data_IF_259733019199
#
_entry.id   IF_259733019199
#
_cell.length_a   1.000
_cell.length_b   1.000
_cell.length_c   1.000
_cell.angle_alpha   90.00
_cell.angle_beta   90.00
_cell.angle_gamma   90.00
#
_symmetry.space_group_name_H-M   'P 1'
#
loop_
_entity.id
_entity.type
_entity.pdbx_description
1 polymer ?
#
# COMPACT_ATOMS: atom_id res chain seq x y z
N UNK A 1 10.38 16.28 12.22
CA UNK A 1 10.82 16.87 13.88
C UNK A 1 10.15 17.28 14.64
N UNK A 2 9.09 17.97 14.23
CA UNK A 2 7.94 17.99 15.56
C UNK A 2 7.34 17.11 16.21
N UNK A 3 7.00 16.05 15.82
CA UNK A 3 6.36 14.71 16.05
C UNK A 3 7.33 14.40 17.69
N UNK A 4 8.81 14.32 17.04
CA UNK A 4 9.50 13.68 17.51
C UNK A 4 9.76 14.41 19.28
N UNK A 5 10.14 16.13 18.96
CA UNK A 5 10.08 17.13 19.90
C UNK A 5 8.28 17.03 21.11
N UNK A 6 7.73 16.62 20.47
CA UNK A 6 6.27 16.49 21.15
C UNK A 6 5.81 15.24 21.87
N UNK A 7 6.77 14.24 21.57
CA UNK A 7 6.91 13.41 22.27
C UNK A 7 8.22 13.64 23.35
N UNK A 8 9.11 13.85 22.81
CA UNK A 8 10.24 14.53 23.93
C UNK A 8 9.67 16.00 25.21
N UNK A 9 8.53 16.36 24.67
CA UNK A 9 7.38 17.25 25.95
C UNK A 9 7.34 16.41 26.64
N UNK A 10 6.46 15.34 26.41
CA UNK A 10 5.52 14.32 26.98
C UNK A 10 6.31 13.35 27.80
N UNK A 11 7.91 13.55 28.05
CA UNK A 11 8.77 13.03 29.20
C UNK A 11 9.46 11.77 28.65
N UNK A 12 9.11 11.52 27.82
CA UNK A 12 10.01 10.68 26.79
C UNK A 12 11.62 10.48 26.71
N UNK A 13 12.90 10.42 27.50
CA UNK A 13 14.23 10.43 27.50
C UNK A 13 14.51 10.06 25.98
N UNK A 14 14.66 11.01 24.86
CA UNK A 14 15.55 10.62 23.54
C UNK A 14 16.75 9.75 23.75
N UNK A 15 17.50 9.84 24.29
CA UNK A 15 18.41 9.02 24.91
C UNK A 15 18.26 7.38 24.79
N UNK A 16 17.18 7.37 25.53
CA UNK A 16 16.51 5.86 25.87
C UNK A 16 16.33 5.09 24.30
N UNK A 17 16.45 6.14 22.84
CA UNK A 17 15.92 5.52 21.82
C UNK A 17 16.89 4.43 21.20
N UNK A 18 16.91 2.95 21.11
CA UNK A 18 17.86 2.12 20.42
C UNK A 18 17.95 1.97 19.44
N UNK A 19 16.54 2.64 18.49
CA UNK A 19 16.86 2.35 17.09
C UNK A 19 15.83 3.38 16.44
N UNK A 20 15.99 3.44 14.99
CA UNK A 20 15.03 4.22 14.29
C UNK A 20 14.53 3.57 13.11
N UNK A 21 13.24 3.31 12.69
CA UNK A 21 12.59 2.60 11.50
C UNK A 21 11.75 3.58 10.71
N UNK A 22 11.23 3.59 9.71
CA UNK A 22 11.22 4.40 8.94
C UNK A 22 10.21 3.88 7.89
N UNK A 23 8.74 4.41 7.94
CA UNK A 23 7.76 3.77 6.81
C UNK A 23 7.30 5.60 6.02
N UNK A 24 7.05 4.68 4.75
CA UNK A 24 6.91 6.14 4.07
C UNK A 24 5.61 5.73 2.71
N UNK A 25 5.36 7.05 2.24
CA UNK A 25 4.71 6.58 1.27
C UNK A 25 5.77 6.05 -0.41
N UNK A 26 4.57 4.80 -0.74
CA UNK A 26 5.90 4.83 -1.77
C UNK A 26 5.76 5.23 -3.32
N UNK A 27 6.58 5.13 -4.49
CA UNK A 27 6.71 5.88 -5.60
C UNK A 27 6.92 7.14 -5.51
N UNK A 28 7.41 7.57 -4.20
CA UNK A 28 7.51 9.00 -4.08
C UNK A 28 8.94 9.44 -4.77
N UNK A 29 9.08 10.78 -5.34
CA UNK A 29 10.35 11.43 -6.42
C UNK A 29 11.38 12.48 -5.59
N UNK A 30 12.47 12.44 -4.77
CA UNK A 30 12.98 13.73 -4.03
C UNK A 30 14.32 13.27 -5.01
N UNK A 31 14.88 14.78 -5.48
CA UNK A 31 16.02 15.17 -6.54
C UNK A 31 16.53 16.08 -5.43
N UNK A 32 18.19 15.31 -5.67
CA UNK A 32 19.16 16.05 -4.37
C UNK A 32 20.17 16.23 -5.53
N UNK A 33 20.69 18.07 -4.72
CA UNK A 33 22.08 18.16 -5.22
C UNK A 33 23.31 17.71 -4.81
N UNK A 34 24.34 17.76 -4.98
CA UNK A 34 25.62 17.44 -4.43
C UNK A 34 25.75 17.89 -3.05
N UNK A 35 25.08 18.83 -2.62
CA UNK A 35 25.12 19.01 -1.55
C UNK A 35 24.14 18.74 -0.59
N UNK A 36 23.54 17.82 -1.04
CA UNK A 36 21.79 17.03 -0.65
C UNK A 36 21.05 17.72 -0.14
N UNK A 37 20.28 18.88 -1.22
CA UNK A 37 19.51 19.94 -0.91
C UNK A 37 18.19 19.56 -2.34
N UNK A 38 17.13 19.09 -1.65
CA UNK A 38 16.19 19.31 -2.47
C UNK A 38 16.12 20.47 -3.75
N UNK A 39 16.24 20.12 -5.07
CA UNK A 39 16.06 20.97 -6.17
C UNK A 39 14.77 21.26 -6.32
N UNK A 40 13.86 20.65 -5.89
CA UNK A 40 12.55 20.44 -6.33
C UNK A 40 11.55 20.67 -4.92
N UNK A 41 10.30 20.76 -5.49
CA UNK A 41 9.39 19.64 -4.43
C UNK A 41 9.15 18.29 -5.25
N UNK A 42 8.92 17.54 -4.17
CA UNK A 42 8.55 16.45 -4.55
C UNK A 42 7.54 15.66 -5.13
N UNK A 43 7.77 14.45 -5.49
CA UNK A 43 6.72 14.49 -6.81
C UNK A 43 6.13 12.78 -5.84
N UNK A 44 4.97 13.10 -5.40
CA UNK A 44 4.33 12.21 -4.68
C UNK A 44 3.49 11.04 -5.10
N UNK A 45 3.13 10.12 -4.69
CA UNK A 45 2.87 8.84 -5.27
C UNK A 45 1.56 8.83 -5.94
N UNK A 46 0.64 9.61 -5.72
CA UNK A 46 -0.82 9.63 -6.48
C UNK A 46 -0.40 11.08 -7.24
N UNK A 47 0.43 11.35 -7.78
CA UNK A 47 0.62 12.63 -9.00
C UNK A 47 1.56 11.33 -10.17
N UNK A 48 0.33 12.10 -10.74
CA UNK A 48 -0.09 11.38 -12.24
C UNK A 48 0.86 11.69 -13.53
N UNK A 49 1.72 12.49 -12.99
CA UNK A 49 2.56 13.30 -14.61
C UNK A 49 3.06 12.04 -14.90
N UNK A 50 3.50 11.12 -14.87
CA UNK A 50 4.46 10.23 -15.32
C UNK A 50 3.65 8.62 -16.03
N UNK A 51 2.56 8.97 -15.87
CA UNK A 51 1.84 7.47 -16.18
C UNK A 51 1.95 7.12 -18.34
N UNK A 52 1.80 8.01 -18.92
CA UNK A 52 2.24 8.06 -19.98
C UNK A 52 3.29 7.95 -20.77
N UNK A 53 4.55 8.34 -19.46
CA UNK A 53 6.20 8.40 -19.76
C UNK A 53 6.59 6.53 -19.64
N UNK A 54 5.50 6.32 -18.30
CA UNK A 54 5.76 4.95 -18.35
C UNK A 54 4.94 3.63 -19.33
N UNK A 55 4.08 4.40 -19.87
CA UNK A 55 3.18 3.30 -21.28
C UNK A 55 4.12 3.36 -22.13
N UNK A 56 4.58 4.78 -22.44
CA UNK A 56 5.64 4.52 -23.43
C UNK A 56 6.76 3.70 -23.15
N UNK A 57 7.66 3.62 -22.04
CA UNK A 57 8.64 2.81 -21.93
C UNK A 57 8.18 0.94 -21.76
N UNK A 58 7.15 0.44 -21.85
CA UNK A 58 6.37 -0.37 -21.28
C UNK A 58 6.61 -0.94 -23.03
N UNK A 59 5.96 -0.35 -23.91
CA UNK A 59 5.95 -0.39 -25.58
C UNK A 59 7.62 -0.52 -25.77
N UNK A 60 8.18 0.46 -25.61
CA UNK A 60 9.33 0.85 -26.26
C UNK A 60 10.48 -0.10 -25.70
N UNK A 61 10.75 -0.61 -24.45
CA UNK A 61 11.09 -1.45 -24.20
C UNK A 61 11.02 -3.40 -24.23
N UNK A 62 9.50 -3.30 -24.62
CA UNK A 62 9.05 -4.48 -24.74
C UNK A 62 8.08 -5.42 -23.26
N UNK A 63 6.52 -4.90 -23.85
CA UNK A 63 5.75 -5.54 -22.98
C UNK A 63 6.07 -6.90 -21.98
N UNK A 64 6.37 -8.19 -22.48
CA UNK A 64 6.93 -9.57 -21.94
C UNK A 64 7.85 -9.01 -21.54
N UNK A 65 9.12 -8.54 -22.18
CA UNK A 65 10.07 -8.88 -21.65
C UNK A 65 10.27 -7.37 -20.09
N UNK A 66 9.39 -6.37 -19.96
CA UNK A 66 9.39 -5.51 -18.98
C UNK A 66 8.59 -6.45 -17.94
N UNK A 67 7.70 -7.29 -17.98
CA UNK A 67 6.35 -7.60 -17.22
C UNK A 67 7.67 -8.83 -16.64
N UNK A 68 8.64 -9.42 -17.41
CA UNK A 68 8.70 -10.49 -16.53
C UNK A 68 10.29 -10.31 -15.95
N UNK A 69 11.02 -9.14 -16.31
CA UNK A 69 11.70 -8.17 -15.96
C UNK A 69 11.62 -7.82 -14.23
N UNK A 70 10.83 -6.27 -14.77
CA UNK A 70 10.07 -5.67 -13.71
C UNK A 70 8.85 -5.67 -12.20
N UNK A 71 8.30 -7.40 -13.01
CA UNK A 71 6.90 -7.88 -12.43
C UNK A 71 5.94 -6.69 -12.32
N UNK A 72 6.25 -5.40 -13.35
CA UNK A 72 5.41 -4.48 -13.46
C UNK A 72 5.53 -3.98 -14.18
N UNK A 73 4.25 -3.17 -15.09
CA UNK A 73 4.36 -1.71 -15.88
C UNK A 73 4.93 -0.57 -15.58
N UNK A 74 6.01 -0.28 -15.80
CA UNK A 74 6.55 1.76 -15.53
C UNK A 74 5.96 2.04 -15.07
N UNK A 75 4.53 2.46 -15.73
CA UNK A 75 3.70 3.24 -15.04
C UNK A 75 3.73 4.66 -14.43
N UNK A 76 3.75 4.56 -13.02
CA UNK A 76 3.84 6.15 -12.64
C UNK A 76 4.93 6.04 -11.14
N UNK A 77 5.65 5.10 -11.62
CA UNK A 77 6.87 4.95 -10.58
C UNK A 77 7.96 5.88 -10.57
N UNK A 78 8.91 5.86 -9.58
CA UNK A 78 9.96 6.68 -9.29
C UNK A 78 10.49 7.09 -10.56
N UNK A 79 11.27 6.13 -11.11
CA UNK A 79 12.36 6.34 -12.02
C UNK A 79 11.41 6.81 -13.63
N UNK A 80 10.07 6.49 -13.45
CA UNK A 80 9.07 7.26 -14.32
C UNK A 80 8.75 8.90 -14.31
N UNK A 81 8.85 9.22 -13.02
CA UNK A 81 9.22 10.54 -12.32
C UNK A 81 9.83 11.39 -12.67
N UNK A 82 11.38 10.75 -12.78
CA UNK A 82 12.63 11.21 -12.92
C UNK A 82 12.57 11.34 -14.43
N UNK A 83 12.65 10.25 -15.41
CA UNK A 83 12.21 10.67 -16.63
C UNK A 83 11.15 11.89 -17.30
N UNK A 84 9.76 11.62 -16.73
CA UNK A 84 9.19 13.17 -16.58
C UNK A 84 9.82 14.23 -16.07
N UNK A 85 10.81 14.41 -15.02
CA UNK A 85 11.97 15.55 -14.98
C UNK A 85 12.65 15.85 -15.81
N UNK A 86 13.44 14.58 -16.25
CA UNK A 86 14.50 15.25 -17.52
C UNK A 86 13.80 15.87 -18.50
N UNK A 87 12.73 15.54 -18.91
CA UNK A 87 11.93 15.77 -20.23
C UNK A 87 11.27 17.07 -20.04
N UNK A 88 10.65 17.49 -19.14
CA UNK A 88 10.24 18.64 -18.90
C UNK A 88 11.34 19.93 -17.88
N UNK A 89 11.67 19.34 -17.30
CA UNK A 89 13.05 20.60 -16.20
C UNK A 89 13.96 20.16 -16.57
N UNK A 90 14.75 19.94 -17.76
CA UNK A 90 16.16 19.52 -18.03
C UNK A 90 17.27 20.68 -17.44
N UNK A 91 16.96 22.14 -16.73
CA UNK A 91 17.69 22.37 -15.86
C UNK A 91 17.94 21.91 -14.22
N UNK A 92 16.76 21.57 -14.30
CA UNK A 92 16.69 20.95 -13.05
C UNK A 92 17.41 19.82 -13.11
N UNK A 93 17.02 18.50 -13.72
CA UNK A 93 17.86 17.44 -14.03
C UNK A 93 19.12 17.46 -13.82
N UNK A 94 19.63 17.91 -14.68
CA UNK A 94 21.12 18.42 -14.91
C UNK A 94 21.94 18.82 -13.82
N UNK A 95 21.47 18.93 -12.67
CA UNK A 95 21.78 19.51 -11.50
C UNK A 95 22.05 18.28 -10.39
N UNK A 96 21.17 17.49 -10.68
CA UNK A 96 20.87 16.47 -9.60
C UNK A 96 22.08 15.13 -9.82
N UNK A 97 21.81 15.16 -8.48
CA UNK A 97 23.38 14.37 -7.68
C UNK A 97 22.94 12.88 -7.50
N UNK A 98 21.61 12.83 -7.08
CA UNK A 98 20.80 11.52 -6.49
C UNK A 98 19.62 12.14 -6.23
N UNK A 99 18.37 10.82 -6.59
CA UNK A 99 17.74 10.79 -6.43
C UNK A 99 16.86 9.79 -5.42
N UNK A 100 15.97 10.22 -4.48
CA UNK A 100 15.62 8.83 -3.37
C UNK A 100 14.26 8.90 -2.95
N UNK A 101 13.89 8.01 -2.95
CA UNK A 101 12.64 7.71 -2.14
C UNK A 101 12.16 8.72 -0.63
N UNK A 102 10.81 9.13 -0.24
CA UNK A 102 10.91 10.14 0.97
C UNK A 102 11.28 9.59 2.07
N UNK A 103 11.46 8.45 2.08
CA UNK A 103 11.99 7.45 3.57
C UNK A 103 13.43 7.43 3.83
N UNK A 104 14.36 7.32 1.91
CA UNK A 104 15.45 7.51 1.90
C UNK A 104 16.42 9.02 1.96
N UNK A 105 15.30 9.87 1.81
CA UNK A 105 15.80 11.04 1.94
C UNK A 105 15.48 11.60 3.66
N UNK A 106 14.82 10.76 4.04
CA UNK A 106 14.86 11.06 5.95
C UNK A 106 16.07 10.25 6.62
N UNK A 107 16.10 9.16 6.21
CA UNK A 107 17.56 8.73 6.34
C UNK A 107 18.28 9.37 5.84
N UNK A 108 18.78 10.00 4.88
CA UNK A 108 19.64 10.54 4.51
C UNK A 108 19.38 11.57 5.55
N UNK A 109 18.76 12.48 5.59
CA UNK A 109 19.02 13.66 6.39
C UNK A 109 19.18 13.07 8.26
N UNK A 110 18.92 11.95 8.63
CA UNK A 110 19.53 11.38 9.57
C UNK A 110 20.68 11.07 10.23
N UNK A 111 21.22 10.52 8.80
CA UNK A 111 22.94 10.24 8.86
C UNK A 111 23.55 10.21 7.94
N UNK A 112 23.69 11.44 6.84
CA UNK A 112 24.64 11.75 5.88
C UNK A 112 24.78 10.62 4.80
N UNK A 113 24.11 9.52 5.01
CA UNK A 113 24.02 8.16 3.82
C UNK A 113 23.24 8.19 3.10
N UNK A 114 23.32 8.42 1.60
CA UNK A 114 22.64 8.44 0.68
C UNK A 114 22.83 7.16 0.14
N UNK A 115 21.44 6.48 0.88
CA UNK A 115 21.25 4.42 0.16
C UNK A 115 19.78 4.38 -0.04
N UNK A 116 19.51 3.23 -0.28
CA UNK A 116 17.99 2.88 -0.91
C UNK A 116 18.14 1.31 -0.55
N UNK A 117 16.90 0.45 -0.28
CA UNK A 117 17.19 -1.15 -0.34
C UNK A 117 16.49 -1.33 -1.27
N UNK A 118 16.56 -2.94 -1.43
CA UNK A 118 16.13 -3.93 -2.18
C UNK A 118 14.99 -3.67 -2.65
N UNK A 119 13.77 -3.75 -1.56
CA UNK A 119 12.52 -3.50 -1.74
C UNK A 119 11.92 -2.03 -1.86
N UNK A 120 12.95 -0.97 -2.02
CA UNK A 120 12.78 0.22 -2.56
C UNK A 120 13.32 0.65 -4.08
N UNK A 121 13.98 -0.25 -4.62
CA UNK A 121 14.38 -0.23 -5.99
C UNK A 121 13.73 -0.62 -6.61
N UNK A 122 12.37 -2.16 -5.87
CA UNK A 122 11.48 -2.24 -6.74
C UNK A 122 9.81 -1.51 -6.67
N UNK A 123 10.34 -0.68 -5.93
CA UNK A 123 9.08 0.76 -5.16
C UNK A 123 9.66 1.53 -6.87
N UNK A 124 10.23 2.20 -7.26
CA UNK A 124 11.55 2.79 -8.27
C UNK A 124 11.29 1.94 -9.59
N UNK A 125 10.58 1.13 -9.77
CA UNK A 125 11.05 0.02 -11.04
C UNK A 125 11.91 0.00 -11.23
N UNK A 126 12.92 -0.29 -10.56
CA UNK A 126 14.75 -0.19 -10.69
C UNK A 126 15.42 -1.41 -10.19
N UNK A 127 14.19 -2.45 -9.98
CA UNK A 127 15.24 -4.32 -9.70
C UNK A 127 14.64 -5.07 -10.38
N UNK A 128 15.52 -5.58 -11.52
CA UNK A 128 15.46 -6.63 -12.01
C UNK A 128 15.34 -7.99 -10.90
N UNK A 129 13.97 -8.33 -11.27
CA UNK A 129 13.65 -10.11 -10.36
C UNK A 129 14.02 -11.22 -11.09
N UNK A 130 14.37 -10.96 -12.36
CA UNK A 130 14.93 -12.29 -13.18
C UNK A 130 16.47 -12.21 -13.02
N UNK A 131 17.30 -11.38 -13.00
CA UNK A 131 18.87 -11.30 -12.56
C UNK A 131 18.73 -10.51 -11.25
N UNK A 132 17.93 -10.60 -10.49
CA UNK A 132 18.28 -10.36 -8.78
C UNK A 132 19.31 -8.73 -8.72
N UNK A 133 19.02 -8.07 -9.60
CA UNK A 133 20.47 -7.04 -9.60
C UNK A 133 19.04 -5.56 -10.01
N UNK A 134 20.17 -4.71 -10.15
CA UNK A 134 19.19 -3.27 -10.44
C UNK A 134 18.70 -3.10 -11.95
N UNK A 135 18.22 -3.29 -12.34
CA UNK A 135 17.37 -3.01 -13.50
C UNK A 135 17.92 -1.86 -14.54
N UNK A 136 19.21 -2.15 -14.77
CA UNK A 136 20.29 -1.07 -15.95
C UNK A 136 19.14 -0.98 -17.07
N UNK A 137 18.59 -1.69 -17.98
CA UNK A 137 17.58 -1.22 -18.79
C UNK A 137 16.55 -0.21 -18.88
N UNK A 138 15.93 -0.19 -17.83
CA UNK A 138 14.89 0.42 -17.59
C UNK A 138 16.17 2.09 -16.86
N UNK A 139 16.43 1.93 -16.29
CA UNK A 139 17.76 3.23 -16.07
C UNK A 139 18.24 3.50 -17.67
N UNK A 140 18.12 3.27 -18.40
CA UNK A 140 19.05 3.25 -19.95
C UNK A 140 17.90 3.82 -20.58
N UNK A 141 16.70 3.20 -20.86
CA UNK A 141 15.73 3.83 -21.34
C UNK A 141 15.51 4.86 -21.38
N UNK A 142 15.09 5.41 -19.83
CA UNK A 142 14.90 6.98 -19.27
C UNK A 142 16.08 8.10 -19.14
N UNK A 143 17.60 7.01 -19.57
CA UNK A 143 18.27 7.94 -20.11
C UNK A 143 18.88 8.59 -18.50
N UNK A 144 18.69 7.84 -17.30
CA UNK A 144 19.30 7.91 -16.04
C UNK A 144 20.39 7.66 -15.57
N UNK A 145 21.55 8.25 -15.48
CA UNK A 145 22.85 7.46 -15.00
C UNK A 145 22.93 7.04 -14.07
N UNK A 146 23.95 5.89 -14.15
CA UNK A 146 23.73 4.80 -13.04
C UNK A 146 24.51 5.65 -11.94
N UNK A 147 25.16 6.62 -11.63
CA UNK A 147 25.78 7.36 -10.86
C UNK A 147 24.42 8.19 -9.95
N UNK A 148 23.56 8.11 -10.36
CA UNK A 148 22.19 8.85 -9.67
C UNK A 148 21.72 8.22 -8.84
N UNK A 149 21.72 6.45 -8.83
CA UNK A 149 20.56 6.17 -8.32
C UNK A 149 21.70 5.05 -6.78
N UNK A 150 21.36 5.61 -5.83
CA UNK A 150 21.88 5.22 -4.29
C UNK A 150 21.98 3.43 -4.29
N UNK A 151 22.93 3.39 -3.56
CA UNK A 151 23.54 2.29 -3.21
C UNK A 151 22.07 1.31 -2.31
N UNK A 152 21.72 -0.23 -2.99
CA UNK A 152 20.86 -0.17 -2.09
C UNK A 152 21.18 -1.47 -1.39
N UNK A 153 20.79 -1.76 0.18
CA UNK A 153 20.69 -2.72 0.82
C UNK A 153 19.87 -3.30 1.79
N UNK A 154 19.32 -3.51 2.85
CA UNK A 154 18.02 -4.77 3.42
C UNK A 154 17.35 -3.23 4.01
N UNK A 155 16.12 -3.97 3.76
CA UNK A 155 15.08 -2.79 4.42
C UNK A 155 15.07 -3.24 6.15
N UNK A 156 15.54 -4.39 6.79
CA UNK A 156 15.17 -4.83 8.19
C UNK A 156 17.13 -5.23 8.16
N UNK A 157 18.17 -4.22 8.89
CA UNK A 157 18.85 -4.33 9.05
C UNK A 157 19.47 -2.82 9.25
N UNK A 158 20.58 -2.76 10.19
CA UNK A 158 21.29 -1.43 10.30
C UNK A 158 22.17 -1.00 8.96
N UNK A 159 21.45 -0.08 8.40
CA UNK A 159 22.14 0.30 7.02
C UNK A 159 22.88 1.54 6.95
N UNK A 160 22.41 2.39 8.41
CA UNK A 160 22.61 4.29 8.03
C UNK A 160 22.35 4.10 10.29
N UNK A 161 23.11 5.08 10.57
CA UNK A 161 23.42 5.66 11.87
C UNK A 161 22.81 6.84 12.25
N UNK A 162 22.47 7.74 12.78
CA UNK A 162 22.28 8.70 13.08
C UNK A 162 23.24 9.53 13.05
N UNK A 163 23.57 11.02 12.70
CA UNK A 163 25.01 11.69 13.17
C UNK A 163 24.72 12.54 14.54
N UNK A 164 25.63 13.85 14.57
CA UNK A 164 25.56 14.83 15.34
C UNK A 164 24.69 15.79 15.13
N UNK A 165 24.28 15.87 13.59
CA UNK A 165 23.26 16.94 13.45
C UNK A 165 21.75 16.49 14.05
N UNK A 166 21.52 15.42 13.47
CA UNK A 166 20.13 14.28 14.37
C UNK A 166 20.47 14.70 15.72
N UNK A 167 21.18 14.27 16.25
CA UNK A 167 21.21 14.35 17.89
C UNK A 167 20.51 15.69 18.05
N UNK A 168 21.65 17.36 17.79
CA UNK A 168 21.33 18.57 18.13
C UNK A 168 20.11 18.49 17.44
N UNK A 169 19.53 18.03 16.40
CA UNK A 169 18.19 18.72 16.27
C UNK A 169 17.30 17.82 17.07
N UNK A 170 17.32 16.67 17.14
CA UNK A 170 16.08 15.55 17.74
C UNK A 170 15.97 14.89 19.21
N UNK A 171 17.20 15.27 19.76
CA UNK A 171 17.80 14.28 20.66
C UNK A 171 18.06 13.29 21.10
N UNK A 172 18.21 12.88 19.96
CA UNK A 172 18.70 11.11 19.25
C UNK A 172 19.77 10.87 19.48
N UNK A 173 20.53 10.06 20.12
CA UNK A 173 21.94 10.24 20.49
C UNK A 173 22.44 9.60 18.96
N UNK A 174 23.74 10.20 18.86
CA UNK A 174 24.41 10.35 17.48
C UNK A 174 25.28 8.58 17.37
N UNK A 175 24.85 8.01 16.54
CA UNK A 175 25.31 6.43 16.48
C UNK A 175 24.10 5.29 16.41
N UNK A 176 22.67 6.16 16.85
CA UNK A 176 21.41 5.24 16.93
C UNK A 176 21.47 4.67 15.35
N UNK A 177 21.39 3.23 15.77
CA UNK A 177 21.35 3.02 14.16
C UNK A 177 19.75 2.51 13.78
N UNK A 178 19.53 3.56 12.12
CA UNK A 178 18.63 3.37 11.66
C UNK A 178 18.39 1.73 10.65
N UNK A 179 17.50 0.98 11.33
CA UNK A 179 17.86 -0.36 10.75
C UNK A 179 16.80 -0.74 10.43
N UNK A 180 15.38 0.22 10.20
CA UNK A 180 14.37 -0.56 9.39
C UNK A 180 13.97 0.83 8.20
N UNK A 181 13.76 0.48 6.85
CA UNK A 181 13.24 1.41 5.84
C UNK A 181 11.94 0.26 4.55
N UNK A 182 11.09 1.10 4.77
CA UNK A 182 9.79 0.30 3.83
C UNK A 182 8.55 0.96 3.30
N UNK A 183 8.46 0.66 2.33
CA UNK A 183 7.05 1.45 1.89
C UNK A 183 5.33 1.20 2.79
N UNK A 184 5.13 1.97 2.82
CA UNK A 184 3.80 2.48 4.13
C UNK A 184 2.85 0.50 3.37
N UNK A 185 2.66 0.13 2.50
CA UNK A 185 2.26 -1.19 2.28
C UNK A 185 3.02 -2.82 2.51
N UNK A 186 4.08 -2.38 2.14
CA UNK A 186 4.80 -3.46 2.79
C UNK A 186 5.27 -3.57 4.44
N UNK A 187 5.12 -2.70 4.70
CA UNK A 187 5.64 -2.14 6.39
C UNK A 187 4.24 -2.17 7.29
N UNK A 188 3.03 -1.93 6.16
CA UNK A 188 1.63 -2.43 6.81
C UNK A 188 1.39 -3.88 7.09
N UNK A 189 1.62 -4.86 5.79
CA UNK A 189 1.71 -6.23 6.13
C UNK A 189 3.21 -6.69 7.04
N UNK A 190 4.19 -6.47 7.53
CA UNK A 190 4.84 -6.47 8.22
C UNK A 190 4.42 -6.00 9.71
N UNK A 191 3.97 -5.00 9.99
CA UNK A 191 3.16 -4.65 11.21
C UNK A 191 1.77 -5.63 11.91
N UNK A 192 1.27 -6.49 10.74
CA UNK A 192 0.22 -7.93 10.81
C UNK A 192 1.15 -8.82 10.70
N UNK A 193 2.47 -9.27 10.92
CA UNK A 193 3.45 -10.13 10.74
C UNK A 193 2.50 -11.25 9.75
N UNK A 194 2.62 -10.36 8.67
CA UNK A 194 2.38 -11.02 7.26
C UNK A 194 3.92 -11.44 6.44
N UNK A 195 4.29 -12.30 6.68
CA UNK A 195 5.55 -11.93 5.82
C UNK A 195 6.17 -13.31 5.29
N UNK A 196 5.15 -14.14 5.39
CA UNK A 196 5.24 -15.90 4.33
C UNK A 196 4.37 -16.05 3.24
N UNK A 197 4.80 -16.88 2.61
CA UNK A 197 3.88 -17.31 1.15
C UNK A 197 2.47 -17.44 1.53
N UNK A 198 1.45 -17.05 1.20
CA UNK A 198 0.31 -17.27 1.40
C UNK A 198 -0.64 -15.82 2.33
N UNK A 199 -0.12 -15.78 3.25
CA UNK A 199 0.00 -14.91 4.35
C UNK A 199 -1.06 -13.58 3.53
N UNK A 200 -1.69 -12.75 3.73
CA UNK A 200 -2.30 -11.30 3.27
C UNK A 200 -2.74 -10.72 4.47
N UNK A 201 -2.47 -9.04 3.86
CA UNK A 201 -2.98 -7.98 4.64
C UNK A 201 -4.04 -7.32 4.36
N UNK A 202 -4.93 -6.85 5.04
CA UNK A 202 -5.72 -5.59 4.32
C UNK A 202 -5.85 -4.41 4.79
N UNK A 203 -6.11 -3.45 4.25
CA UNK A 203 -6.74 -2.25 5.02
C UNK A 203 -7.67 -1.60 3.94
N UNK A 204 -8.61 -0.69 5.05
CA UNK A 204 -10.10 0.18 4.40
C UNK A 204 -10.11 1.18 4.40
N UNK A 205 -8.94 2.13 4.57
CA UNK A 205 -9.01 3.36 4.53
C UNK A 205 -9.82 4.29 3.66
N UNK A 206 -9.28 5.37 3.15
CA UNK A 206 -9.54 6.50 2.01
C UNK A 206 -9.78 5.44 0.59
N UNK A 207 -8.75 4.72 0.58
CA UNK A 207 -8.52 3.40 -0.47
C UNK A 207 -8.57 2.50 0.37
N UNK A 208 -8.80 1.20 -0.59
CA UNK A 208 -8.87 -0.20 -0.03
C UNK A 208 -7.20 -0.63 -0.25
N UNK A 209 -6.66 -1.44 0.12
CA UNK A 209 -5.23 -2.36 -0.10
C UNK A 209 -5.52 -3.73 0.21
N UNK A 210 -4.99 -4.64 -0.61
CA UNK A 210 -5.10 -6.07 -0.02
C UNK A 210 -3.67 -6.21 -0.37
N UNK A 211 -2.85 -6.81 0.46
CA UNK A 211 -0.99 -6.75 0.30
C UNK A 211 -1.10 -8.61 0.45
N UNK A 212 -0.79 -9.40 -0.34
CA UNK A 212 0.14 -10.66 -0.35
C UNK A 212 1.04 -11.12 -0.39
N UNK A 213 1.84 -12.08 0.32
CA UNK A 213 3.25 -12.48 0.12
C UNK A 213 3.08 -13.94 -0.21
N UNK A 214 3.83 -13.74 -1.80
CA UNK A 214 4.49 -15.10 -2.31
C UNK A 214 5.67 -15.88 -2.39
N UNK A 215 6.14 -16.50 -3.00
CA UNK A 215 7.46 -16.69 -3.17
C UNK A 215 7.82 -16.97 -4.38
N UNK A 216 7.08 -16.16 -5.21
CA UNK A 216 7.04 -16.67 -6.51
C UNK A 216 7.23 -15.40 -7.66
N UNK A 217 7.96 -15.74 -8.36
CA UNK A 217 8.05 -14.01 -9.29
C UNK A 217 6.52 -14.24 -10.82
N UNK A 218 6.00 -13.21 -9.95
CA UNK A 218 4.54 -13.34 -11.12
C UNK A 218 4.34 -11.72 -11.29
N UNK A 219 3.94 -11.74 -12.41
CA UNK A 219 3.49 -10.46 -13.12
C UNK A 219 2.29 -10.70 -13.30
N UNK A 220 1.13 -9.83 -13.47
CA UNK A 220 -0.50 -9.57 -13.93
C UNK A 220 -0.26 -9.17 -15.35
N UNK A 221 -0.40 -9.86 -16.12
CA UNK A 221 -0.27 -9.25 -17.53
C UNK A 221 -1.07 -8.56 -18.12
N UNK A 222 -2.29 -8.05 -17.40
CA UNK A 222 -2.57 -6.87 -17.27
C UNK A 222 -2.19 -5.65 -16.67
N UNK A 223 -0.84 -5.94 -15.55
CA UNK A 223 -1.09 -5.08 -14.78
C UNK A 223 -2.01 -4.63 -13.93
N UNK A 224 -2.73 -4.87 -13.22
CA UNK A 224 -3.66 -4.34 -12.74
C UNK A 224 -3.86 -4.79 -11.12
N UNK A 225 -2.73 -5.55 -10.46
CA UNK A 225 -1.47 -5.62 -8.90
C UNK A 225 0.01 -4.82 -9.20
N UNK A 226 0.15 -4.41 -8.52
CA UNK A 226 1.53 -4.82 -8.89
C UNK A 226 2.57 -5.83 -7.56
N UNK A 227 3.63 -6.09 -8.18
CA UNK A 227 4.68 -6.84 -7.47
C UNK A 227 5.87 -6.02 -6.82
N UNK A 228 6.06 -6.20 -5.73
CA UNK A 228 7.25 -5.70 -5.24
C UNK A 228 8.51 -6.89 -4.73
N UNK A 229 9.78 -6.49 -4.20
CA UNK A 229 10.39 -7.19 -3.03
C UNK A 229 9.90 -7.23 -1.72
N UNK A 230 9.13 -7.61 -0.59
CA UNK A 230 8.72 -7.65 0.26
C UNK A 230 10.01 -7.29 1.04
N UNK A 231 9.32 -6.95 2.69
CA UNK A 231 10.76 -6.37 3.63
C UNK A 231 11.57 -7.45 4.00
N UNK A 232 11.38 -8.64 3.89
CA UNK A 232 12.13 -9.70 4.93
C UNK A 232 12.75 -10.49 3.63
N UNK A 233 12.44 -10.13 2.41
CA UNK A 233 13.07 -10.70 1.16
C UNK A 233 14.83 -11.05 1.19
N UNK A 234 15.26 -12.55 0.99
CA UNK A 234 16.49 -12.35 0.71
C UNK A 234 16.51 -13.62 -0.34
N UNK A 235 18.15 -13.50 -0.93
CA UNK A 235 17.82 -14.45 -1.89
C UNK A 235 18.06 -15.95 -1.65
N UNK A 236 18.09 -16.46 -0.55
CA UNK A 236 18.28 -17.60 0.07
C UNK A 236 16.47 -17.77 0.23
N UNK A 237 15.59 -16.74 0.65
CA UNK A 237 14.13 -17.27 1.39
C UNK A 237 13.61 -15.86 -0.20
N UNK A 238 13.18 -16.03 -0.98
CA UNK A 238 12.58 -15.08 -1.80
C UNK A 238 11.19 -14.45 -1.32
N UNK A 239 10.72 -13.97 -1.11
CA UNK A 239 9.18 -12.92 -0.64
C UNK A 239 9.44 -11.62 -1.45
N UNK A 240 7.89 -11.83 -1.93
CA UNK A 240 7.63 -10.51 -2.95
C UNK A 240 6.25 -10.67 -2.54
N UNK A 241 5.84 -9.25 -2.56
CA UNK A 241 4.52 -8.36 -2.06
C UNK A 241 3.81 -8.19 -3.17
N UNK A 242 2.68 -9.14 -3.58
CA UNK A 242 1.49 -8.69 -4.72
C UNK A 242 0.24 -7.63 -3.73
N UNK A 243 0.44 -6.10 -4.51
CA UNK A 243 -0.26 -5.49 -4.00
C UNK A 243 -1.43 -4.92 -4.71
N UNK A 244 -2.69 -5.27 -4.48
CA UNK A 244 -3.60 -4.86 -4.86
C UNK A 244 -4.31 -3.50 -4.11
N UNK A 245 -4.41 -2.18 -5.01
CA UNK A 245 -5.00 -0.69 -4.70
C UNK A 245 -6.85 -0.55 -5.34
N UNK A 246 -7.39 -0.51 -4.51
CA UNK A 246 -9.14 0.22 -4.59
C UNK A 246 -8.73 1.22 -4.01
N UNK A 247 -9.39 2.30 -4.73
CA UNK A 247 -9.72 3.70 -5.08
C UNK A 247 -10.84 4.12 -4.36
N UNK A 248 -11.53 3.28 -4.66
CA UNK A 248 -13.60 3.53 -4.81
C UNK A 248 -13.65 2.42 -3.29
N UNK A 249 -13.00 3.22 -2.11
CA UNK A 249 -13.36 2.19 -1.10
C UNK A 249 -13.87 3.35 0.41
N UNK A 250 -13.15 3.66 1.68
CA UNK A 250 -13.80 4.39 2.43
C UNK A 250 -14.09 5.95 1.93
N UNK A 251 -13.68 5.86 0.26
CA UNK A 251 -13.89 7.87 0.19
C UNK A 251 -15.34 7.38 -0.04
N UNK A 252 -15.76 6.75 -0.34
CA UNK A 252 -17.36 6.10 -0.89
C UNK A 252 -18.41 6.31 0.46
N UNK A 253 -17.84 5.75 1.37
CA UNK A 253 -18.28 5.46 2.36
C UNK A 253 -18.82 7.04 3.47
N UNK A 254 -17.22 7.51 3.07
CA UNK A 254 -17.38 8.74 3.97
C UNK A 254 -18.46 9.90 2.92
N UNK A 255 -18.60 9.63 1.45
CA UNK A 255 -19.30 10.74 0.33
C UNK A 255 -20.79 10.34 0.81
N UNK A 256 -20.83 9.07 1.23
CA UNK A 256 -22.12 8.84 1.49
C UNK A 256 -23.10 9.16 2.98
N UNK A 257 -22.48 9.55 4.74
CA UNK A 257 -22.14 9.98 5.12
C UNK A 257 -22.33 11.58 5.00
N UNK A 258 -21.49 12.23 3.86
CA UNK A 258 -21.55 13.73 4.06
C UNK A 258 -22.74 14.12 3.25
N UNK A 259 -23.18 13.20 1.97
CA UNK A 259 -24.01 13.59 0.89
C UNK A 259 -25.63 13.44 0.86
N UNK A 260 -25.65 11.97 2.04
CA UNK A 260 -26.73 11.13 1.84
C UNK A 260 -27.62 11.39 3.32
N UNK A 261 -26.46 11.49 4.19
CA UNK A 261 -26.60 11.29 5.49
C UNK A 261 -26.30 12.87 6.38
N UNK A 262 -25.91 13.89 5.22
CA UNK A 262 -25.66 15.09 5.55
C UNK A 262 -25.56 14.96 7.08
N UNK A 263 -23.98 14.39 7.79
CA UNK A 263 -23.16 13.99 8.58
C UNK A 263 -24.05 13.94 9.91
N UNK A 264 -25.35 13.94 9.76
CA UNK A 264 -26.25 13.06 11.24
C UNK A 264 -26.16 12.05 11.89
N UNK A 265 -25.02 10.96 11.33
CA UNK A 265 -25.17 9.93 11.46
C UNK A 265 -23.35 9.92 11.53
N UNK A 266 -23.37 8.79 12.81
CA UNK A 266 -21.67 9.24 13.01
C UNK A 266 -21.73 7.39 12.57
N UNK A 267 -20.29 6.96 12.47
CA UNK A 267 -20.16 5.91 11.30
C UNK A 267 -20.64 4.18 12.31
N UNK A 268 -20.87 4.53 13.95
CA UNK A 268 -21.17 3.40 14.24
C UNK A 268 -22.87 3.70 14.42
N UNK A 269 -23.24 4.29 14.10
CA UNK A 269 -25.02 4.64 13.73
C UNK A 269 -25.24 3.93 12.30
N UNK A 270 -24.62 4.50 11.40
CA UNK A 270 -24.38 4.31 10.11
C UNK A 270 -24.25 2.70 10.02
N UNK A 271 -23.66 2.00 10.61
CA UNK A 271 -23.05 0.50 10.91
C UNK A 271 -24.53 -0.24 11.32
N UNK A 272 -24.61 0.43 12.48
CA UNK A 272 -26.34 -0.43 12.95
C UNK A 272 -27.39 0.00 12.00
N UNK A 273 -27.60 0.63 11.36
CA UNK A 273 -28.46 1.08 10.50
C UNK A 273 -28.48 -0.01 9.63
N UNK A 274 -27.21 0.25 8.88
CA UNK A 274 -26.64 -0.93 7.93
C UNK A 274 -27.20 -2.39 8.17
N UNK A 275 -26.94 -2.72 8.99
CA UNK A 275 -27.38 -4.09 9.83
C UNK A 275 -28.63 -4.58 10.21
N UNK A 276 -29.61 -3.44 10.16
CA UNK A 276 -31.14 -3.78 9.97
C UNK A 276 -31.88 -3.83 8.98
N UNK A 277 -30.85 -4.09 7.69
CA UNK A 277 -31.04 -4.46 6.34
C UNK A 277 -30.53 -5.74 5.89
N UNK A 278 -31.34 -7.17 5.86
CA UNK A 278 -30.97 -8.19 5.09
C UNK A 278 -29.54 -8.00 4.16
N UNK A 279 -29.19 -9.10 3.87
CA UNK A 279 -28.41 -9.45 2.58
C UNK A 279 -28.68 -9.30 1.62
N UNK A 280 -27.60 -8.70 0.32
CA UNK A 280 -28.22 -8.10 -0.29
C UNK A 280 -28.97 -6.78 -0.55
N UNK A 281 -28.87 -6.06 0.54
CA UNK A 281 -29.71 -5.06 0.63
C UNK A 281 -30.59 -4.47 -0.42
N UNK A 282 -31.81 -5.88 -0.31
CA UNK A 282 -33.30 -6.32 -1.68
C UNK A 282 -32.99 -5.98 -2.77
N UNK A 283 -31.59 -6.18 -3.27
CA UNK A 283 -31.34 -5.72 -4.87
C UNK A 283 -30.71 -4.52 -5.07
N UNK A 284 -30.60 -3.47 -3.70
CA UNK A 284 -29.80 -2.23 -4.21
C UNK A 284 -28.22 -2.52 -4.50
N UNK A 285 -27.46 -2.14 -4.97
CA UNK A 285 -26.31 -2.20 -5.04
C UNK A 285 -25.68 -0.79 -5.65
N UNK A 286 -24.33 -0.89 -4.75
CA UNK A 286 -23.42 0.34 -5.12
C UNK A 286 -21.76 -0.21 -5.98
N UNK A 287 -21.91 0.62 -7.07
CA UNK A 287 -20.89 0.64 -7.51
C UNK A 287 -19.38 1.34 -6.92
N UNK A 288 -18.58 1.58 -5.73
CA UNK A 288 -17.83 2.28 -5.41
C UNK A 288 -16.86 3.57 -6.22
N UNK A 289 -16.66 2.68 -7.43
CA UNK A 289 -15.15 3.80 -8.15
C UNK A 289 -15.83 5.02 -8.51
N UNK A 290 -15.72 6.10 -7.30
CA UNK A 290 -15.92 7.39 -8.02
C UNK A 290 -14.60 8.31 -8.09
N UNK A 291 -13.54 8.07 -7.69
CA UNK A 291 -12.30 8.84 -7.25
C UNK A 291 -11.13 8.32 -8.20
N UNK A 292 -11.57 8.35 -9.29
CA UNK A 292 -10.12 8.50 -10.61
C UNK A 292 -10.43 6.82 -11.03
N UNK A 293 -9.18 7.05 -11.58
CA UNK A 293 -9.23 5.41 -12.51
C UNK A 293 -8.72 4.54 -11.32
N UNK A 294 -9.19 2.91 -11.76
CA UNK A 294 -9.14 2.09 -10.82
C UNK A 294 -7.79 0.67 -11.28
N UNK A 295 -7.04 0.69 -11.05
CA UNK A 295 -6.04 0.02 -11.60
C UNK A 295 -6.78 -1.69 -12.33
N UNK A 296 -7.23 -1.90 -11.06
CA UNK A 296 -7.71 -3.29 -11.24
C UNK A 296 -8.64 -3.10 -12.21
N UNK A 297 -8.71 -2.15 -12.29
CA UNK A 297 -9.95 -2.19 -14.00
C UNK A 297 -9.32 -2.13 -15.37
N UNK A 298 -7.73 -2.11 -15.15
CA UNK A 298 -6.66 -1.63 -16.46
C UNK A 298 -6.69 -0.20 -16.84
N UNK A 299 -6.95 0.47 -15.52
CA UNK A 299 -6.82 1.76 -15.16
C UNK A 299 -7.87 2.62 -15.64
N UNK A 300 -9.54 2.30 -16.20
CA UNK A 300 -10.73 2.43 -16.77
C UNK A 300 -11.69 3.50 -15.15
N UNK A 301 -12.01 4.22 -15.74
CA UNK A 301 -12.63 5.03 -14.62
C UNK A 301 -14.45 5.04 -14.70
N UNK A 302 -14.84 3.59 -14.12
CA UNK A 302 -15.77 3.35 -14.72
C UNK A 302 -17.12 4.46 -13.63
N UNK A 303 -16.96 5.53 -12.50
CA UNK A 303 -17.38 6.11 -11.46
C UNK A 303 -18.65 5.87 -11.01
N UNK A 304 -18.90 5.69 -9.64
CA UNK A 304 -19.69 5.78 -8.78
C UNK A 304 -21.02 5.15 -9.13
N UNK A 305 -21.90 4.55 -8.72
CA UNK A 305 -23.19 4.68 -8.53
C UNK A 305 -23.91 4.06 -7.79
N UNK A 306 -25.42 4.12 -7.68
CA UNK A 306 -26.37 3.48 -6.80
C UNK A 306 -27.44 2.73 -7.83
N UNK A 307 -27.57 1.24 -7.88
CA UNK A 307 -28.16 0.87 -8.99
C UNK A 307 -29.46 0.41 -8.43
N UNK A 308 -30.31 0.09 -9.19
CA UNK A 308 -31.64 -0.80 -8.32
C UNK A 308 -32.55 -0.39 -7.19
N UNK A 309 -32.68 1.34 -7.33
CA UNK A 309 -33.60 1.72 -6.56
C UNK A 309 -34.72 1.81 -6.52
N UNK A 310 -35.27 1.50 -6.00
CA UNK A 310 -37.04 1.15 -5.76
C UNK A 310 -36.94 2.36 -4.92
N UNK A 311 -37.81 3.61 -4.96
CA UNK A 311 -38.55 4.10 -3.84
C UNK A 311 -39.11 4.05 -3.13
N UNK A 312 -39.96 3.06 -3.13
CA UNK A 312 -41.13 2.48 -2.57
C UNK A 312 -40.74 2.00 -1.60
N UNK A 313 -39.33 0.92 -1.59
CA UNK A 313 -38.75 -0.15 -0.81
C UNK A 313 -37.84 0.36 0.03
N UNK A 314 -36.44 1.09 -0.99
CA UNK A 314 -35.11 1.47 -0.01
C UNK A 314 -35.03 2.43 0.77
N UNK A 315 -34.61 2.66 1.76
CA UNK A 315 -34.26 3.80 2.74
C UNK A 315 -33.20 4.26 2.69
N UNK A 316 -32.41 5.06 3.61
CA UNK A 316 -31.36 5.24 3.92
C UNK A 316 -30.24 3.73 4.44
N UNK A 317 -30.60 3.30 5.45
CA UNK A 317 -30.29 1.57 5.84
C UNK A 317 -30.09 0.95 4.58
N UNK A 318 -30.60 1.08 3.56
CA UNK A 318 -30.39 -0.05 2.55
C UNK A 318 -28.89 0.74 1.68
N UNK A 319 -29.14 1.92 0.93
CA UNK A 319 -27.87 2.66 0.65
C UNK A 319 -26.59 2.34 1.77
N UNK A 320 -26.96 2.56 3.12
CA UNK A 320 -25.68 2.60 4.08
C UNK A 320 -24.85 1.28 4.03
N UNK A 321 -26.04 -0.19 3.56
CA UNK A 321 -25.90 -1.76 3.44
C UNK A 321 -25.48 -1.85 1.93
N UNK A 322 -26.17 -1.20 0.96
CA UNK A 322 -25.25 -1.50 -0.06
C UNK A 322 -23.56 -0.66 -0.76
N UNK A 323 -23.59 0.14 -0.04
CA UNK A 323 -22.69 0.68 0.26
C UNK A 323 -21.39 0.14 0.75
N UNK A 324 -21.11 -0.65 2.30
CA UNK A 324 -20.27 -1.64 2.50
C UNK A 324 -20.61 -2.99 1.86
N UNK A 325 -21.63 -3.52 1.03
CA UNK A 325 -21.39 -4.78 0.47
C UNK A 325 -20.96 -4.30 -1.39
N UNK A 326 -20.75 -3.15 -1.53
CA UNK A 326 -20.15 -2.72 -2.75
C UNK A 326 -19.14 -2.48 -3.00
N UNK A 327 -18.45 -2.08 -1.78
CA UNK A 327 -17.15 -1.79 -1.01
C UNK A 327 -16.48 -3.25 -0.92
N UNK A 328 -17.37 -4.37 -0.35
CA UNK A 328 -16.36 -5.51 0.18
C UNK A 328 -16.61 -6.14 -1.70
N UNK A 329 -17.77 -6.45 -2.65
CA UNK A 329 -17.46 -6.56 -3.45
C UNK A 329 -15.91 -6.15 -4.54
N UNK A 330 -15.67 -5.35 -4.63
CA UNK A 330 -14.63 -4.27 -5.10
C UNK A 330 -13.19 -5.21 -4.24
N UNK A 331 -13.37 -5.50 -3.04
CA UNK A 331 -12.14 -6.38 -2.92
C UNK A 331 -11.97 -7.97 -3.20
N UNK A 332 -13.65 -8.25 -2.91
CA UNK A 332 -13.58 -9.51 -3.46
C UNK A 332 -12.79 -9.94 -5.26
N UNK A 333 -13.34 -8.80 -6.00
CA UNK A 333 -12.76 -8.77 -7.37
C UNK A 333 -11.53 -8.71 -7.15
N UNK A 334 -11.09 -8.13 -6.56
CA UNK A 334 -9.50 -8.24 -6.56
C UNK A 334 -8.88 -8.92 -6.43
N UNK A 335 -9.29 -9.65 -4.77
CA UNK A 335 -8.86 -10.76 -4.08
C UNK A 335 -9.00 -12.00 -5.45
N UNK A 336 -10.02 -12.02 -6.26
CA UNK A 336 -9.49 -12.99 -7.14
C UNK A 336 -8.36 -12.70 -8.27
N UNK A 337 -8.31 -11.50 -9.04
CA UNK A 337 -7.66 -11.37 -9.49
C UNK A 337 -6.51 -11.73 -8.81
N UNK A 338 -5.74 -11.59 -7.56
CA UNK A 338 -4.53 -12.55 -6.91
C UNK A 338 -4.75 -13.77 -6.82
N UNK A 339 -5.96 -14.48 -6.61
CA UNK A 339 -5.91 -15.85 -6.83
C UNK A 339 -5.37 -16.24 -8.14
N UNK A 340 -5.57 -15.41 -9.48
CA UNK A 340 -5.01 -15.85 -10.51
C UNK A 340 -3.59 -15.79 -10.50
N UNK A 341 -2.76 -15.28 -9.25
CA UNK A 341 -1.46 -15.15 -9.23
C UNK A 341 -0.90 -16.12 -8.60
N UNK A 342 -1.70 -17.02 -8.05
CA UNK A 342 -1.53 -17.62 -6.70
C UNK A 342 -1.58 -17.50 -5.42
N UNK A 343 -1.83 -16.40 -5.15
CA UNK A 343 -1.89 -15.56 -3.49
C UNK A 343 -3.83 -16.42 -3.37
N UNK A 344 -3.77 -17.27 -2.11
CA UNK A 344 -5.16 -17.58 -2.02
C UNK A 344 -5.74 -17.54 -0.46
N UNK A 345 -5.96 -16.52 -0.27
CA UNK A 345 -5.91 -16.64 1.36
C UNK A 345 -6.82 -16.53 2.02
N UNK A 346 -6.75 -17.81 2.98
CA UNK A 346 -7.52 -18.37 4.25
C UNK A 346 -7.39 -17.64 5.61
N UNK A 347 -6.64 -16.83 5.40
CA UNK A 347 -7.11 -15.68 6.68
C UNK A 347 -6.39 -14.31 5.76
N UNK A 348 -7.14 -13.48 6.49
CA UNK A 348 -6.79 -12.09 6.44
C UNK A 348 -6.54 -10.98 7.33
N UNK A 349 -5.68 -10.67 7.73
CA UNK A 349 -5.00 -9.85 8.62
C UNK A 349 -5.47 -8.42 8.29
N UNK A 350 -5.81 -7.64 9.55
CA UNK A 350 -5.90 -6.32 9.29
C UNK A 350 -6.05 -5.47 10.78
N UNK A 351 -5.84 -4.09 10.84
CA UNK A 351 -5.96 -3.48 11.79
C UNK A 351 -7.14 -2.94 12.31
N UNK A 352 -7.05 -2.94 13.49
CA UNK A 352 -8.49 -2.24 13.89
C UNK A 352 -8.75 -0.89 13.86
N UNK A 353 -9.16 -0.71 12.52
CA UNK A 353 -8.86 0.78 11.81
C UNK A 353 -10.13 1.14 10.88
N UNK A 354 -10.45 1.87 10.44
CA UNK A 354 -11.16 2.55 8.82
C UNK A 354 -12.41 1.50 9.16
N UNK A 355 -12.46 1.02 7.77
CA UNK A 355 -13.95 0.27 7.25
C UNK A 355 -14.05 -1.02 7.94
N UNK A 356 -12.43 -1.65 8.74
CA UNK A 356 -12.18 -3.15 9.71
C UNK A 356 -13.24 -2.52 10.79
N UNK A 357 -13.34 -1.47 11.42
CA UNK A 357 -13.79 -1.22 12.69
C UNK A 357 -15.71 -1.40 11.98
N UNK A 358 -15.92 -1.56 10.90
CA UNK A 358 -17.55 -2.29 11.03
C UNK A 358 -17.61 -3.95 10.84
N UNK A 359 -18.76 -4.40 11.84
CA UNK A 359 -19.06 -5.73 12.01
C UNK A 359 -19.55 -5.93 10.58
N UNK A 360 -20.16 -5.36 10.08
CA UNK A 360 -20.85 -5.86 8.64
C UNK A 360 -20.35 -6.04 7.85
N UNK A 361 -19.05 -4.57 7.07
CA UNK A 361 -18.24 -4.93 6.60
C UNK A 361 -17.43 -6.21 6.61
N UNK A 362 -16.67 -6.36 7.60
CA UNK A 362 -15.76 -7.67 8.36
C UNK A 362 -16.59 -9.34 7.46
N UNK A 363 -18.07 -9.15 8.43
CA UNK A 363 -18.43 -9.56 7.99
C UNK A 363 -19.11 -10.36 6.66
N UNK A 364 -19.35 -9.44 5.83
CA UNK A 364 -19.79 -9.54 4.49
C UNK A 364 -18.75 -9.67 3.70
N UNK A 365 -17.05 -9.26 3.83
CA UNK A 365 -15.90 -9.63 3.16
C UNK A 365 -15.99 -11.20 3.49
N UNK A 366 -15.69 -11.40 4.58
CA UNK A 366 -15.38 -12.90 5.03
C UNK A 366 -15.91 -13.87 4.30
N UNK A 367 -17.23 -14.31 4.34
CA UNK A 367 -18.33 -14.69 3.38
C UNK A 367 -18.11 -14.58 2.13
N UNK A 368 -18.00 -13.26 1.49
CA UNK A 368 -17.60 -13.08 0.12
C UNK A 368 -16.29 -14.22 -0.35
N UNK A 369 -15.28 -13.95 0.54
CA UNK A 369 -13.90 -13.84 0.17
C UNK A 369 -13.20 -15.87 0.56
N UNK A 370 -14.52 -16.49 1.29
CA UNK A 370 -14.22 -18.10 2.40
C UNK A 370 -13.20 -17.95 3.25
N UNK A 371 -12.29 -16.23 3.59
CA UNK A 371 -11.22 -16.67 4.36
C UNK A 371 -11.44 -15.75 5.33
N UNK A 372 -11.03 -16.24 6.46
CA UNK A 372 -11.22 -15.86 7.94
C UNK A 372 -10.62 -14.34 8.27
N UNK A 373 -11.55 -13.52 8.65
CA UNK A 373 -10.75 -12.14 9.06
C UNK A 373 -10.00 -12.20 10.39
N UNK A 374 -8.53 -11.19 11.04
CA UNK A 374 -8.13 -11.39 11.89
C UNK A 374 -7.63 -10.10 12.11
N UNK A 375 -8.52 -9.50 13.40
CA UNK A 375 -8.02 -8.15 14.03
C UNK A 375 -6.92 -7.88 14.33
N UNK A 376 -6.07 -7.10 14.74
CA UNK A 376 -4.72 -6.94 15.92
C UNK A 376 -4.88 -5.18 15.86
N UNK A 377 -4.23 -5.26 17.47
CA UNK A 377 -3.80 -3.98 17.89
C UNK A 377 -2.39 -3.22 17.04
N UNK A 378 -2.24 -3.10 16.19
CA UNK A 378 -0.95 -3.08 15.40
C UNK A 378 -1.82 -1.51 14.26
N UNK A 379 -0.52 -0.71 14.26
CA UNK A 379 0.00 0.36 13.08
C UNK A 379 0.94 0.56 12.21
N UNK A 380 1.06 1.64 11.20
CA UNK A 380 2.28 1.67 10.52
C UNK A 380 3.43 1.72 11.36
N UNK A 381 2.91 3.13 12.21
CA UNK A 381 3.95 3.35 13.43
C UNK A 381 5.08 1.88 14.14
N UNK A 382 3.99 1.34 14.68
CA UNK A 382 4.22 0.67 15.59
C UNK A 382 5.39 -0.89 14.64
N UNK A 383 4.82 -0.92 12.94
CA UNK A 383 5.29 -2.00 12.36
C UNK A 383 7.08 -1.25 12.08
N UNK A 384 6.75 -0.14 12.34
CA UNK A 384 8.35 0.28 11.85
C UNK A 384 9.54 0.34 12.82
N UNK A 385 8.74 0.67 13.94
CA UNK A 385 9.49 0.37 15.24
C UNK A 385 9.87 -1.13 15.39
N UNK A 386 9.03 -2.03 15.30
CA UNK A 386 9.12 -3.37 15.53
C UNK A 386 10.24 -3.56 14.32
N UNK A 387 9.70 -3.21 13.31
CA UNK A 387 11.33 -3.45 11.83
C UNK A 387 12.14 -2.93 12.20
N UNK A 388 12.52 -1.88 13.38
CA UNK A 388 13.60 -0.81 13.72
C UNK A 388 14.66 -2.11 14.62
N UNK A 389 13.66 -2.36 15.67
CA UNK A 389 14.18 -3.04 16.79
C UNK A 389 14.76 -4.77 16.42
N UNK A 390 14.22 -5.65 15.49
CA UNK A 390 14.30 -6.74 14.98
C UNK A 390 15.45 -6.01 13.75
N UNK A 391 16.10 -5.37 13.01
CA UNK A 391 17.22 -4.71 12.43
C UNK A 391 18.44 -4.20 13.37
N UNK A 392 18.06 -4.40 14.23
CA UNK A 392 19.00 -3.70 15.26
C UNK A 392 19.37 -4.55 15.89
N UNK A 393 18.75 -6.10 16.05
CA UNK A 393 19.24 -6.95 17.09
C UNK A 393 18.45 -6.42 18.43
N UNK A 394 17.68 -5.77 18.65
CA UNK A 394 16.98 -5.27 20.03
C UNK A 394 15.96 -7.25 20.33
N UNK A 395 15.40 -6.76 19.36
CA UNK A 395 14.78 -8.78 18.97
C UNK A 395 15.61 -9.28 18.39
N UNK A 396 15.89 -10.56 18.74
CA UNK A 396 16.18 -11.44 18.21
C UNK A 396 16.18 -12.81 17.29
N UNK A 397 14.19 -12.45 17.36
CA UNK A 397 13.60 -13.44 16.88
C UNK A 397 12.49 -12.42 16.38
N UNK A 398 11.78 -13.33 15.27
CA UNK A 398 10.36 -12.96 15.11
C UNK A 398 9.58 -13.09 16.01
N UNK A 399 9.27 -14.28 16.54
CA UNK A 399 8.53 -14.49 17.76
C UNK A 399 8.53 -13.23 18.87
N UNK A 400 9.97 -12.79 19.21
CA UNK A 400 10.02 -11.49 20.22
C UNK A 400 9.45 -10.25 19.58
N UNK A 401 9.29 -10.16 18.34
CA UNK A 401 9.47 -8.58 17.66
C UNK A 401 7.60 -8.73 17.46
N UNK A 402 6.80 -9.54 17.82
CA UNK A 402 5.54 -9.83 17.13
C UNK A 402 4.86 -10.22 18.58
N UNK A 403 5.35 -10.78 19.73
CA UNK A 403 4.92 -10.67 21.29
C UNK A 403 3.71 -9.75 21.80
N UNK A 404 3.79 -8.78 21.41
CA UNK A 404 3.20 -7.74 21.98
C UNK A 404 1.45 -7.51 20.67
N UNK A 405 2.15 -8.11 19.74
CA UNK A 405 0.85 -7.89 18.79
C UNK A 405 -0.40 -8.84 19.11
N UNK A 406 -1.73 -8.17 19.55
CA UNK A 406 -2.58 -8.96 20.29
C UNK A 406 -3.44 -9.04 18.76
N UNK A 407 -4.10 -10.29 18.62
CA UNK A 407 -5.29 -10.72 18.22
C UNK A 407 -6.64 -10.37 18.93
N UNK A 408 -7.44 -9.55 18.58
CA UNK A 408 -8.58 -8.62 19.04
C UNK A 408 -9.75 -9.27 18.58
N UNK A 409 -9.96 -9.71 17.34
CA UNK A 409 -11.17 -10.19 16.85
C UNK A 409 -10.78 -11.48 15.90
N UNK A 410 -11.70 -12.65 15.64
CA UNK A 410 -11.90 -13.12 14.69
C UNK A 410 -12.80 -13.29 14.25
N UNK A 411 -13.41 -13.17 13.06
CA UNK A 411 -14.37 -13.22 11.90
C UNK A 411 -14.82 -14.67 11.05
N UNK A 412 -15.09 -15.75 11.07
CA UNK A 412 -15.28 -16.59 10.10
C UNK A 412 -16.78 -16.42 9.31
N UNK A 413 -16.38 -16.93 8.11
CA UNK A 413 -17.41 -16.68 7.07
C UNK A 413 -18.98 -17.55 7.45
N UNK A 414 -19.80 -16.58 7.16
CA UNK A 414 -21.08 -17.24 7.51
C UNK A 414 -21.62 -18.03 6.31
N UNK A 415 -22.18 -18.87 6.18
CA UNK A 415 -23.00 -19.64 5.10
C UNK A 415 -24.43 -18.98 5.20
N UNK A 416 -25.06 -18.62 6.06
CA UNK A 416 -26.07 -18.39 6.13
C UNK A 416 -26.53 -16.99 4.95
N UNK A 417 -25.90 -16.17 4.77
CA UNK A 417 -26.16 -15.15 4.04
C UNK A 417 -24.82 -15.41 2.83
N UNK A 418 -24.65 -16.48 2.05
CA UNK A 418 -23.42 -16.50 1.12
C UNK A 418 -24.23 -16.95 -0.36
N UNK A 419 -25.30 -17.67 0.30
CA UNK A 419 -25.68 -17.65 -1.48
C UNK A 419 -26.20 -16.55 -2.06
N UNK A 420 -26.40 -15.77 -0.93
CA UNK A 420 -27.40 -13.89 -1.03
C UNK A 420 -26.54 -12.97 -1.52
N UNK A 421 -25.26 -12.83 -1.17
CA UNK A 421 -24.22 -12.15 -1.20
C UNK A 421 -23.04 -12.98 -2.39
N UNK A 422 -23.41 -13.94 -3.08
CA UNK A 422 -22.73 -14.19 -4.43
C UNK A 422 -23.20 -14.05 -5.22
N UNK A 423 -24.84 -13.78 -5.08
CA UNK A 423 -25.63 -13.57 -6.46
C UNK A 423 -25.52 -11.98 -6.53
N UNK A 424 -25.17 -11.41 -5.64
CA UNK A 424 -25.35 -9.61 -5.40
C UNK A 424 -24.30 -9.25 -6.00
N UNK A 425 -22.73 -10.01 -5.86
CA UNK A 425 -21.33 -10.29 -6.16
C UNK A 425 -21.41 -10.33 -7.70
N UNK A 426 -22.57 -11.49 -8.09
CA UNK A 426 -22.52 -11.43 -9.79
C UNK A 426 -23.38 -10.03 -10.24
N UNK A 427 -23.86 -9.54 -9.85
CA UNK A 427 -25.11 -8.97 -10.39
C UNK A 427 -24.13 -7.36 -10.42
N UNK A 428 -23.29 -7.35 -9.57
CA UNK A 428 -22.56 -6.69 -9.04
C UNK A 428 -21.09 -5.92 -10.16
N UNK A 429 -20.99 -7.47 -10.86
CA UNK A 429 -19.50 -7.48 -11.52
C UNK A 429 -20.23 -7.09 -12.80
N UNK A 430 -21.24 -7.78 -13.04
CA UNK A 430 -22.16 -7.28 -14.96
C UNK A 430 -22.17 -5.84 -14.74
N UNK A 431 -22.64 -5.09 -13.69
CA UNK A 431 -22.74 -3.88 -14.01
C UNK A 431 -21.51 -3.18 -13.59
N UNK A 432 -20.06 -3.77 -13.33
CA UNK A 432 -19.06 -3.03 -13.03
C UNK A 432 -18.19 -3.41 -14.90
N UNK A 433 -18.80 -3.88 -15.66
CA UNK A 433 -18.57 -4.26 -17.03
C UNK A 433 -19.21 -3.93 -17.87
N UNK A 434 -20.50 -3.56 -17.66
CA UNK A 434 -20.93 -2.53 -18.71
C UNK A 434 -20.82 -0.85 -17.94
N UNK A 435 -20.44 -0.77 -17.27
CA UNK A 435 -19.71 0.88 -17.07
C UNK A 435 -18.44 1.08 -17.48
N UNK A 436 -17.36 -0.51 -17.91
CA UNK A 436 -16.67 -0.18 -18.96
C UNK A 436 -16.69 -0.28 -20.23
N UNK A 437 -17.57 -0.87 -21.15
CA UNK A 437 -17.81 -0.54 -22.29
C UNK A 437 -17.74 1.14 -22.64
#
# INVERSE_FOLDING_TARGET
CEGIRTIAAQGFAMSDVVSVGITYQMHGLVCLDKQGRPLRPSIIWCDSRAVEIGAEALEGIGREFCLAHTLNSPGNFTASKLAWVRRNEPGVFAQIYKFMLPGDYIAYRLSGRMSTSVSGLSEQILWDFEEERRADFVAGWYGIPQEMIPEAGVSIGTEARTDEAAERLLGIPAGTPISYRAGDQPNNAFSLNVMEAGEVAATGGTSGVVYGVTDKRQADPQSRVNTFVHVNHTASNPRYGILLCINGTGIMNSWIRRNVTQETLDYAEMNRQAASVPAGSEGLSVVPFGNGAERMLCNRCPRAGIIGLDLNRHTTAHILRATQEGIAYSFRYGIDIMRGLGVRPDVIRAGAANLFLSPLFRQTLSTLTGARIELFNTDGALGAARGAALGAGYYKTRGEAFAALRRLEVVEPAEADRETLEEGYRAWVREVEKRME
#
